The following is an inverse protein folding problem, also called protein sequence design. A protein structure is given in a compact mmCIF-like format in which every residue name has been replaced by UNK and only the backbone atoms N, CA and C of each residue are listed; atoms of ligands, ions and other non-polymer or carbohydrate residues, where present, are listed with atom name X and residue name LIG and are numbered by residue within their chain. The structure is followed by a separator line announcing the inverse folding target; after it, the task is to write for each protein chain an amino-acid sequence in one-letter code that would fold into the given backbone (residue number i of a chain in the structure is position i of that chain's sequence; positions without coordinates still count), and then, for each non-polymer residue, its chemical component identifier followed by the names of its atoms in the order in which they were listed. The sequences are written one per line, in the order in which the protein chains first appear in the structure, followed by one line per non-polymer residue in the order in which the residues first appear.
data_IF_271422564390
#
_entry.id   IF_271422564390
#
_cell.length_a   1.000
_cell.length_b   1.000
_cell.length_c   1.000
_cell.angle_alpha   90.00
_cell.angle_beta   90.00
_cell.angle_gamma   90.00
#
_symmetry.space_group_name_H-M   'P 1'
#
loop_
_entity.id
_entity.type
_entity.pdbx_description
1 polymer ?
#
# COMPACT_ATOMS: atom_id res chain seq x y z
N UNK A 1 18.12 -6.23 17.91
CA UNK A 1 16.98 -5.76 17.41
C UNK A 1 16.34 -4.87 15.97
N UNK A 2 17.35 -4.84 15.19
CA UNK A 2 17.51 -4.38 13.83
C UNK A 2 17.12 -5.85 12.96
N UNK A 3 17.24 -7.02 13.18
CA UNK A 3 16.62 -8.19 12.84
C UNK A 3 14.93 -7.95 12.86
N UNK A 4 14.83 -7.88 14.12
CA UNK A 4 13.32 -7.77 14.40
C UNK A 4 12.44 -6.76 13.76
N UNK A 5 12.89 -5.45 13.34
CA UNK A 5 12.50 -4.84 12.39
C UNK A 5 12.65 -4.41 11.27
N UNK A 6 13.50 -5.63 10.75
CA UNK A 6 13.26 -5.71 9.39
C UNK A 6 12.32 -7.25 9.10
N UNK A 7 12.52 -8.25 9.52
CA UNK A 7 11.06 -9.20 9.68
C UNK A 7 9.83 -8.01 9.97
N UNK A 8 9.68 -7.25 10.86
CA UNK A 8 8.48 -6.86 11.35
C UNK A 8 7.82 -5.74 9.68
N UNK A 9 9.01 -5.49 9.13
CA UNK A 9 8.79 -4.51 8.00
C UNK A 9 8.32 -5.11 6.65
N UNK A 10 8.94 -6.63 6.37
CA UNK A 10 8.24 -7.37 5.37
C UNK A 10 7.26 -8.20 5.85
N UNK A 11 7.04 -8.44 6.94
CA UNK A 11 5.57 -9.11 7.67
C UNK A 11 4.61 -7.87 6.91
N UNK A 12 4.70 -6.61 7.81
CA UNK A 12 3.55 -5.28 7.23
C UNK A 12 3.56 -5.43 5.96
N UNK A 13 4.77 -5.29 4.71
CA UNK A 13 4.86 -4.88 3.40
C UNK A 13 3.48 -6.20 2.73
N UNK A 14 4.08 -7.34 2.89
CA UNK A 14 3.12 -8.44 2.41
C UNK A 14 1.53 -8.36 3.05
N UNK A 15 2.00 -7.95 4.31
CA UNK A 15 -0.33 -7.87 4.48
C UNK A 15 -0.52 -6.52 3.91
N UNK A 16 0.22 -5.44 3.89
CA UNK A 16 -0.08 -4.21 3.38
C UNK A 16 -0.61 -4.17 1.59
N UNK A 17 0.19 -5.60 1.05
CA UNK A 17 -0.35 -5.73 -0.13
C UNK A 17 -1.43 -6.53 -0.15
N UNK A 18 -1.44 -7.65 0.68
CA UNK A 18 -2.70 -8.65 0.07
C UNK A 18 -4.03 -7.92 0.68
N UNK A 19 -3.91 -7.05 1.81
CA UNK A 19 -5.25 -6.18 2.03
C UNK A 19 -5.23 -4.95 1.12
N UNK A 20 -5.05 -4.27 0.46
CA UNK A 20 -4.76 -3.57 -0.34
C UNK A 20 -5.27 -4.33 -1.94
N UNK A 21 -4.87 -5.38 -2.15
CA UNK A 21 -6.00 -6.52 -3.33
C UNK A 21 -7.12 -6.54 -2.76
N UNK A 22 -7.33 -7.16 -1.27
CA UNK A 22 -8.25 -7.48 -1.05
C UNK A 22 -9.34 -6.11 -0.97
N UNK A 23 -9.13 -5.10 -0.06
CA UNK A 23 -9.62 -3.66 -0.67
C UNK A 23 -9.74 -3.04 -1.97
N UNK A 24 -9.19 -3.68 -2.85
CA UNK A 24 -9.46 -3.32 -4.37
C UNK A 24 -10.34 -3.46 -4.85
N UNK A 25 -10.51 -5.46 -4.67
CA UNK A 25 -11.66 -6.60 -5.18
C UNK A 25 -12.76 -5.92 -4.49
N UNK A 26 -12.78 -5.46 -3.14
CA UNK A 26 -14.02 -5.43 -2.51
C UNK A 26 -14.75 -4.31 -3.05
N UNK A 27 -14.06 -3.28 -3.06
CA UNK A 27 -14.31 -1.94 -3.89
C UNK A 27 -14.72 -2.23 -5.25
N UNK A 28 -13.82 -2.39 -6.28
CA UNK A 28 -14.40 -2.28 -7.73
C UNK A 28 -15.08 -3.13 -7.88
N UNK A 29 -15.42 -4.38 -7.87
CA UNK A 29 -15.78 -5.56 -8.69
C UNK A 29 -17.43 -5.39 -8.35
N UNK A 30 -18.00 -5.03 -7.51
CA UNK A 30 -19.30 -4.68 -7.28
C UNK A 30 -19.11 -3.40 -7.93
N UNK A 31 -18.76 -2.38 -7.44
CA UNK A 31 -18.68 -1.19 -8.65
C UNK A 31 -19.36 -0.81 -10.73
N UNK A 32 -17.91 -1.93 -10.86
CA UNK A 32 -18.27 -2.34 -12.22
C UNK A 32 -19.45 -3.00 -12.78
N UNK A 33 -19.99 -3.67 -11.54
CA UNK A 33 -21.42 -4.80 -12.15
C UNK A 33 -22.16 -3.96 -11.14
N UNK A 34 -22.36 -2.72 -11.21
CA UNK A 34 -23.73 -2.31 -10.52
C UNK A 34 -24.30 -2.39 -9.28
N UNK A 35 -23.41 -3.05 -8.57
CA UNK A 35 -23.81 -3.84 -7.32
C UNK A 35 -23.09 -2.51 -5.78
N UNK A 36 -24.08 -2.53 -5.03
CA UNK A 36 -23.78 -2.05 -3.63
C UNK A 36 -22.31 -3.09 -3.04
N UNK A 37 -21.03 -2.48 -2.82
CA UNK A 37 -20.45 -2.78 -2.28
C UNK A 37 -20.34 -3.41 -1.29
N UNK A 38 -19.81 -4.44 -0.70
CA UNK A 38 -19.79 -5.19 0.67
C UNK A 38 -19.65 -4.33 1.71
N UNK A 39 -20.12 -4.29 3.05
CA UNK A 39 -19.62 -3.77 4.22
C UNK A 39 -17.98 -4.16 4.58
N UNK A 40 -17.73 -5.22 4.16
CA UNK A 40 -16.32 -6.01 4.17
C UNK A 40 -15.13 -4.54 3.66
N UNK A 41 -15.16 -3.50 2.59
CA UNK A 41 -14.85 -2.96 1.96
C UNK A 41 -14.00 -2.02 2.92
N UNK A 42 -14.73 -1.61 4.18
CA UNK A 42 -14.14 -0.42 5.22
C UNK A 42 -12.94 -1.16 5.66
N UNK A 43 -13.33 -2.50 6.54
CA UNK A 43 -12.22 -2.81 7.67
C UNK A 43 -10.92 -3.49 6.31
N UNK A 44 -11.06 -3.77 4.85
CA UNK A 44 -9.83 -4.52 4.50
C UNK A 44 -9.42 -2.53 3.57
N UNK A 45 -9.49 -1.74 3.48
CA UNK A 45 -9.32 -0.38 3.60
C UNK A 45 -8.30 0.18 4.47
N UNK A 46 -8.59 0.57 5.97
CA UNK A 46 -8.20 0.48 7.37
C UNK A 46 -6.79 -0.57 7.37
N UNK A 47 -7.26 -1.67 6.85
CA UNK A 47 -6.21 -2.59 7.17
C UNK A 47 -4.65 -2.26 6.26
N UNK A 48 -5.68 -2.26 4.72
CA UNK A 48 -4.42 -1.54 3.67
C UNK A 48 -3.38 -0.47 4.18
N UNK A 49 -4.54 0.38 4.80
CA UNK A 49 -3.39 1.67 5.40
C UNK A 49 -2.87 1.70 6.27
N UNK A 50 -3.12 0.92 7.62
CA UNK A 50 -2.72 0.28 8.65
C UNK A 50 -1.47 -0.21 8.65
N UNK A 51 -1.20 -1.46 7.57
CA UNK A 51 0.00 -2.31 7.64
C UNK A 51 1.15 -1.73 6.48
N UNK A 52 0.23 -1.12 5.62
CA UNK A 52 1.22 -0.33 4.81
C UNK A 52 2.15 0.95 5.56
N UNK A 53 1.33 1.51 6.48
CA UNK A 53 2.33 2.70 6.85
C UNK A 53 3.05 2.48 8.58
N UNK A 54 2.45 0.91 8.72
CA UNK A 54 3.73 0.82 9.83
C UNK A 54 4.87 -0.51 9.01
N UNK A 55 4.40 -0.69 7.80
CA UNK A 55 5.85 -1.14 7.21
C UNK A 55 6.50 -0.15 6.63
N UNK A 56 5.97 1.42 6.24
CA UNK A 56 6.99 2.21 6.59
C UNK A 56 7.78 3.00 7.77
N UNK A 57 7.12 2.89 8.78
CA UNK A 57 7.88 3.12 9.63
C UNK A 57 8.97 1.83 10.66
N UNK A 58 8.49 0.91 10.68
CA UNK A 58 9.73 -0.19 10.76
C UNK A 58 10.69 -0.34 9.71
N UNK A 59 10.38 0.08 8.16
CA UNK A 59 11.27 0.75 7.16
C UNK A 59 12.50 1.77 7.31
N UNK A 60 11.59 2.47 8.27
CA UNK A 60 12.74 3.95 8.62
C UNK A 60 13.63 3.61 9.90
N UNK A 61 12.94 2.60 10.62
CA UNK A 61 13.77 2.25 12.15
C UNK A 61 14.81 1.51 11.14
N UNK A 62 14.70 0.53 10.21
CA UNK A 62 15.68 0.13 9.35
C UNK A 62 16.89 0.82 8.65
N UNK A 63 16.07 1.54 8.24
CA UNK A 63 16.86 2.72 7.38
C UNK A 63 18.01 3.09 8.14
N UNK A 64 17.71 4.05 9.39
CA UNK A 64 18.44 4.88 10.45
C UNK A 64 19.66 3.77 11.08
N UNK A 65 19.21 2.36 11.38
CA UNK A 65 19.80 1.51 12.34
C UNK A 65 20.49 0.84 11.57
N UNK A 66 20.41 0.49 9.92
CA UNK A 66 21.00 -0.14 8.97
C UNK A 66 21.86 0.91 8.32
N UNK A 67 22.62 1.60 8.04
CA UNK A 67 23.31 2.42 7.23
C UNK A 67 22.98 2.99 6.04
N UNK A 68 21.36 2.67 5.88
CA UNK A 68 21.04 2.41 3.97
C UNK A 68 20.67 3.97 4.03
N UNK A 69 21.15 5.53 4.23
CA UNK A 69 20.55 6.41 4.09
C UNK A 69 21.45 6.91 2.77
N UNK A 70 22.42 6.59 2.22
CA UNK A 70 23.35 7.27 1.22
C UNK A 70 22.74 6.17 0.15
N UNK A 71 22.06 5.19 0.27
CA UNK A 71 21.00 4.38 -1.02
C UNK A 71 19.91 5.21 -1.43
N UNK A 72 19.38 5.18 -2.58
CA UNK A 72 17.84 5.70 -3.50
C UNK A 72 17.33 4.78 -3.15
N UNK A 73 16.90 3.55 -3.02
CA UNK A 73 16.14 2.65 -2.55
C UNK A 73 15.12 2.87 -1.54
N UNK A 74 15.54 3.32 -0.11
CA UNK A 74 14.39 3.44 0.64
C UNK A 74 13.90 4.78 0.66
N UNK A 75 14.33 6.09 -0.03
CA UNK A 75 13.77 7.05 -0.54
C UNK A 75 12.43 6.86 -1.74
N UNK A 76 12.87 5.98 -2.62
CA UNK A 76 11.69 5.76 -3.49
C UNK A 76 10.80 4.38 -2.35
N UNK A 77 11.01 4.12 -1.60
CA UNK A 77 9.95 3.08 -1.26
C UNK A 77 8.82 4.30 -0.09
N UNK A 78 9.56 5.28 0.51
CA UNK A 78 8.68 6.63 0.93
C UNK A 78 8.14 7.00 -0.09
N UNK A 79 8.25 7.71 -1.36
CA UNK A 79 7.65 8.17 -2.25
C UNK A 79 6.34 6.72 -2.65
N UNK A 80 6.99 5.52 -2.82
CA UNK A 80 5.42 4.81 -3.15
C UNK A 80 4.62 4.62 -1.85
N UNK A 81 5.18 4.35 -0.82
CA UNK A 81 4.01 4.39 0.25
C UNK A 81 3.53 5.68 0.16
N UNK A 82 3.76 7.15 0.05
CA UNK A 82 2.87 8.54 0.04
C UNK A 82 1.66 8.54 -1.19
N UNK A 83 2.57 8.02 -2.49
CA UNK A 83 1.49 7.47 -3.59
C UNK A 83 0.76 6.65 -3.12
N UNK A 84 0.45 5.53 -2.47
CA UNK A 84 -0.15 4.26 -2.28
C UNK A 84 -1.25 4.91 -1.28
N UNK A 85 -0.97 5.72 -0.12
CA UNK A 85 -1.70 6.57 0.86
C UNK A 85 -2.56 7.47 0.33
N UNK A 86 -2.33 8.34 -0.62
CA UNK A 86 -3.14 9.55 -1.44
C UNK A 86 -4.12 8.78 -2.53
N UNK A 87 -3.63 7.79 -3.08
CA UNK A 87 -4.23 6.84 -3.52
C UNK A 87 -5.80 6.27 -3.14
N UNK A 88 -5.29 5.50 -1.99
CA UNK A 88 -5.98 4.87 -1.11
C UNK A 88 -7.10 6.08 -0.45
N UNK A 89 -6.51 6.93 -0.37
CA UNK A 89 -7.97 7.96 0.38
C UNK A 89 -8.54 8.68 -0.48
N UNK A 90 -7.96 8.38 -1.93
CA UNK A 90 -8.97 9.10 -3.14
C UNK A 90 -10.12 7.79 -3.65
N UNK A 91 -9.67 6.73 -3.79
CA UNK A 91 -10.46 5.38 -4.01
C UNK A 91 -11.36 5.32 -3.03
N UNK A 92 -10.96 5.54 -1.51
CA UNK A 92 -12.43 5.45 -0.80
C UNK A 92 -13.01 6.78 -0.78
N UNK A 93 -12.99 8.04 -1.21
CA UNK A 93 -13.58 9.18 -1.39
C UNK A 93 -14.45 8.84 -2.49
N UNK A 94 -14.10 8.14 -3.46
CA UNK A 94 -14.81 7.99 -5.05
C UNK A 94 -15.52 6.57 -4.86
N UNK A 95 -15.29 5.73 -4.26
CA UNK A 95 -16.60 4.72 -3.70
C UNK A 95 -17.31 5.43 -3.14
N UNK A 96 -17.26 6.28 -2.13
CA UNK A 96 -18.47 6.81 -1.27
C UNK A 96 -19.37 7.88 -2.19
N UNK A 97 -18.33 8.27 -2.75
CA UNK A 97 -19.32 8.86 -3.68
C UNK A 97 -19.88 8.28 -5.17
N UNK A 98 -19.77 6.90 -5.08
CA UNK A 98 -20.14 5.97 -6.26
C UNK A 98 -19.63 6.35 -7.92
N UNK A 99 -18.29 6.91 -7.93
CA UNK A 99 -17.77 7.74 -8.74
C UNK A 99 -16.54 6.50 -9.45
N UNK A 100 -17.36 5.02 -10.47
CA UNK A 100 -16.70 4.14 -11.16
C UNK A 100 -15.28 4.28 -11.18
N UNK A 101 -15.26 5.44 -12.07
CA UNK A 101 -14.01 5.91 -13.05
C UNK A 101 -12.97 6.20 -11.97
N UNK A 102 -13.49 7.74 -11.31
CA UNK A 102 -12.29 8.06 -10.20
C UNK A 102 -11.69 7.00 -8.92
N UNK A 103 -12.84 6.12 -8.92
CA UNK A 103 -12.22 4.64 -8.02
C UNK A 103 -11.41 3.91 -9.18
N UNK A 104 -11.62 3.73 -9.72
CA UNK A 104 -10.70 2.47 -10.85
C UNK A 104 -9.39 2.99 -11.17
N UNK A 105 -9.31 4.58 -11.18
CA UNK A 105 -7.73 5.14 -11.44
C UNK A 105 -7.14 5.41 -9.77
N UNK A 106 -7.96 5.03 -9.18
CA UNK A 106 -7.27 5.61 -7.57
C UNK A 106 -6.44 4.16 -6.99
N UNK A 107 -7.37 3.34 -7.25
CA UNK A 107 -7.20 1.97 -7.10
C UNK A 107 -5.96 1.02 -7.81
N UNK A 108 -5.75 1.44 -9.14
CA UNK A 108 -4.69 0.90 -9.98
C UNK A 108 -3.58 1.93 -9.43
N UNK A 109 -3.57 3.17 -9.42
CA UNK A 109 -2.20 3.76 -8.92
C UNK A 109 -1.52 3.36 -7.78
N UNK A 110 -2.88 3.04 -6.56
CA UNK A 110 -2.56 2.63 -5.45
C UNK A 110 -1.45 1.13 -5.58
N UNK A 111 -2.03 0.30 -6.07
CA UNK A 111 -1.72 -1.25 -6.57
C UNK A 111 -0.40 -0.98 -7.35
N UNK A 112 -0.34 -0.12 -8.59
CA UNK A 112 1.14 0.03 -9.19
C UNK A 112 2.07 0.83 -8.01
N UNK A 113 1.98 1.73 -7.27
CA UNK A 113 2.61 2.06 -5.90
C UNK A 113 3.81 0.63 -5.17
N UNK A 114 2.74 -0.27 -4.51
CA UNK A 114 3.10 -1.27 -4.38
C UNK A 114 3.77 -2.42 -5.09
N UNK A 115 3.14 -2.50 -6.27
CA UNK A 115 3.87 -3.09 -7.17
C UNK A 115 5.32 -2.81 -7.81
N UNK A 116 5.41 -1.52 -7.91
CA UNK A 116 7.34 -0.58 -8.44
C UNK A 116 7.87 -0.88 -6.85
N UNK A 117 7.07 -0.56 -5.52
CA UNK A 117 8.33 -0.72 -4.39
C UNK A 117 8.68 -2.00 -4.24
N UNK A 118 7.76 -2.98 -4.81
CA UNK A 118 8.30 -4.61 -4.76
C UNK A 118 9.43 -4.88 -5.58
N UNK A 119 9.44 -4.39 -6.81
CA UNK A 119 9.97 -4.37 -7.76
C UNK A 119 11.07 -3.96 -7.48
N UNK A 120 11.48 -2.47 -6.87
CA UNK A 120 12.80 -2.31 -6.43
C UNK A 120 13.40 -2.84 -5.39
N UNK A 121 12.70 -3.44 -4.38
CA UNK A 121 13.23 -4.63 -3.70
C UNK A 121 13.76 -5.63 -4.14
N UNK A 122 13.16 -6.19 -4.96
CA UNK A 122 14.15 -7.36 -5.87
C UNK A 122 15.47 -6.98 -6.64
N UNK A 123 15.07 -5.81 -7.67
CA UNK A 123 16.11 -4.94 -8.07
C UNK A 123 17.46 -4.55 -7.33
N UNK A 124 17.56 -4.36 -5.94
CA UNK A 124 18.33 -3.56 -5.40
C UNK A 124 20.07 -4.51 -5.41
N UNK A 125 20.54 -3.74 -6.20
CA UNK A 125 22.06 -4.91 -6.18
C UNK A 125 22.61 -4.76 -4.22
N UNK A 126 22.81 -5.89 -3.72
CA UNK A 126 23.23 -5.87 -2.29
C UNK A 126 24.19 -5.54 -1.83
#
# INVERSE_FOLDING_TARGET
MYTAFSEAHRGFAMLGCLTTVLWALAALIPTIRHRPAPRLWRPLFIAAMATTGLSGLTGLVVLFFGGWLSFIFPWLGIVAIALHGMAGARGRKALEAGAAGPLAVALTVQILALVVAYALMIAKPF
#
